data_IF_233532783580
#
_entry.id   IF_233532783580
#
_cell.length_a   1.000
_cell.length_b   1.000
_cell.length_c   1.000
_cell.angle_alpha   90.00
_cell.angle_beta   90.00
_cell.angle_gamma   90.00
#
_symmetry.space_group_name_H-M   'P 1'
#
loop_
_entity.id
_entity.type
_entity.pdbx_description
1 polymer ?
#
# COMPACT_ATOMS: atom_id res chain seq x y z
N UNK A 1 -22.68 4.47 -9.36
CA UNK A 1 -22.06 3.37 -8.97
C UNK A 1 -20.85 3.24 -8.38
N UNK A 2 -19.99 3.47 -7.21
CA UNK A 2 -18.52 3.11 -7.16
C UNK A 2 -18.34 2.25 -8.19
N UNK A 3 -17.06 2.46 -8.85
CA UNK A 3 -16.01 1.40 -9.25
C UNK A 3 -15.44 0.27 -8.43
N UNK A 4 -15.22 -0.40 -8.85
CA UNK A 4 -14.67 -1.78 -8.13
C UNK A 4 -13.76 -1.88 -8.48
N UNK A 5 -12.97 -2.20 -8.13
CA UNK A 5 -11.07 -1.96 -9.11
C UNK A 5 -10.89 -3.75 -8.18
N UNK A 6 -10.62 -4.63 -9.14
CA UNK A 6 -9.86 -6.08 -8.64
C UNK A 6 -8.61 -6.26 -9.18
N UNK A 7 -7.82 -6.81 -8.02
CA UNK A 7 -6.95 -7.64 -8.34
C UNK A 7 -5.29 -6.80 -8.47
N UNK A 8 -4.39 -7.07 -8.96
CA UNK A 8 -3.14 -6.41 -8.59
C UNK A 8 -2.29 -5.00 -9.86
N UNK A 9 -2.50 -3.88 -8.90
CA UNK A 9 -2.21 -2.51 -10.12
C UNK A 9 -0.29 -2.21 -9.21
N UNK A 10 -0.14 -1.23 -10.63
CA UNK A 10 1.23 -0.45 -10.30
C UNK A 10 1.05 0.39 -9.55
N UNK A 11 2.01 1.07 -8.40
CA UNK A 11 1.51 1.95 -7.76
C UNK A 11 3.37 2.51 -7.49
N UNK A 12 3.42 3.73 -7.23
CA UNK A 12 4.81 4.93 -6.56
C UNK A 12 4.05 4.90 -5.00
N UNK A 13 5.03 4.42 -3.82
CA UNK A 13 4.73 5.18 -2.37
C UNK A 13 5.20 6.45 -2.79
N UNK A 14 4.37 7.41 -2.03
CA UNK A 14 3.86 8.70 -2.07
C UNK A 14 4.15 8.92 -0.32
N UNK A 15 3.66 8.40 0.37
CA UNK A 15 3.87 8.65 2.05
C UNK A 15 3.80 7.52 2.89
N UNK A 16 4.89 7.07 3.56
CA UNK A 16 5.37 5.68 4.63
C UNK A 16 5.54 6.06 5.89
N UNK A 17 5.55 7.21 6.64
CA UNK A 17 4.94 7.63 7.85
C UNK A 17 3.59 7.05 8.01
N UNK A 18 3.22 6.36 8.89
CA UNK A 18 2.17 5.60 9.36
C UNK A 18 2.30 5.98 10.65
N UNK A 19 0.81 6.86 10.52
CA UNK A 19 0.68 7.16 12.68
C UNK A 19 0.34 6.13 12.74
N UNK A 20 -0.65 4.69 13.10
CA UNK A 20 -0.64 3.83 13.34
C UNK A 20 0.55 2.73 13.85
N UNK A 21 1.59 2.73 12.82
CA UNK A 21 2.69 2.40 12.99
C UNK A 21 2.80 0.77 13.02
N UNK A 22 1.53 0.53 11.72
CA UNK A 22 1.24 -0.61 11.51
C UNK A 22 2.35 -1.16 9.56
N UNK A 23 3.07 -0.20 9.47
CA UNK A 23 3.95 -0.56 8.54
C UNK A 23 2.81 -0.48 6.93
N UNK A 24 1.83 0.70 6.97
CA UNK A 24 1.02 0.69 5.80
C UNK A 24 2.11 1.92 5.26
N UNK A 25 1.30 2.03 3.75
CA UNK A 25 1.82 2.89 3.37
C UNK A 25 0.69 3.73 2.14
N UNK A 26 0.40 5.01 1.35
CA UNK A 26 0.03 5.45 0.83
C UNK A 26 0.67 5.33 -0.79
N UNK A 27 0.01 5.08 -1.97
CA UNK A 27 0.57 5.36 -3.13
C UNK A 27 -0.62 5.96 -4.05
N UNK A 28 0.35 6.25 -5.18
CA UNK A 28 -0.67 6.60 -6.60
C UNK A 28 -0.35 5.76 -7.25
N UNK A 29 -1.40 5.13 -7.57
CA UNK A 29 -1.60 4.04 -8.72
C UNK A 29 -2.91 4.88 -9.48
N UNK A 30 -1.61 5.13 -10.72
CA UNK A 30 -2.82 6.20 -12.13
C UNK A 30 -3.76 4.91 -12.68
N UNK A 31 -4.04 4.03 -12.55
CA UNK A 31 -5.14 2.96 -13.62
C UNK A 31 -6.12 2.98 -11.93
N UNK A 32 -5.71 3.45 -10.87
CA UNK A 32 -7.27 3.38 -10.06
C UNK A 32 -7.43 4.31 -9.39
N UNK A 33 -6.95 5.96 -9.62
CA UNK A 33 -7.70 6.82 -8.48
C UNK A 33 -6.44 8.00 -9.28
N UNK A 34 -5.76 7.70 -10.52
CA UNK A 34 -4.87 8.93 -11.24
C UNK A 34 -4.03 9.15 -10.38
N UNK A 35 -3.79 10.79 -10.22
CA UNK A 35 -3.02 11.29 -9.52
C UNK A 35 -3.18 11.46 -7.93
N UNK A 36 -4.21 10.93 -7.69
CA UNK A 36 -4.80 10.60 -6.01
C UNK A 36 -4.28 9.63 -5.51
N UNK A 37 -3.54 10.01 -3.77
CA UNK A 37 -3.23 8.94 -3.89
C UNK A 37 -4.52 8.61 -3.18
N UNK A 38 -3.95 6.76 -2.80
CA UNK A 38 -4.55 5.90 -1.94
C UNK A 38 -4.73 6.24 -0.73
N UNK A 39 -6.09 5.82 -0.03
CA UNK A 39 -5.52 5.41 1.36
C UNK A 39 -4.46 4.58 1.90
N UNK A 40 -4.27 4.34 3.38
CA UNK A 40 -3.54 3.30 3.67
C UNK A 40 -3.87 1.94 3.32
N UNK A 41 -2.72 1.86 2.09
CA UNK A 41 -2.71 0.12 2.29
C UNK A 41 -2.16 -0.84 2.97
N UNK A 42 -2.69 -2.01 3.30
CA UNK A 42 -2.50 -2.75 4.63
C UNK A 42 -0.96 -3.45 3.77
N UNK A 43 -0.18 -3.99 4.48
CA UNK A 43 0.90 -4.48 4.19
C UNK A 43 0.80 -6.12 3.85
N UNK A 44 1.49 -6.78 2.96
CA UNK A 44 1.27 -8.08 3.03
C UNK A 44 2.41 -8.65 3.11
N UNK A 45 2.64 -9.18 4.05
CA UNK A 45 4.28 -9.33 4.76
C UNK A 45 4.16 -10.98 4.50
N UNK A 46 5.53 -11.63 5.10
CA UNK A 46 5.93 -12.96 4.58
C UNK A 46 5.40 -13.60 5.71
N UNK A 47 5.75 -13.20 7.02
CA UNK A 47 5.33 -13.54 8.28
C UNK A 47 4.77 -12.27 9.40
N UNK A 48 3.28 -12.90 10.19
CA UNK A 48 3.37 -12.12 11.37
C UNK A 48 2.85 -12.69 12.36
N UNK A 49 2.56 -12.42 13.67
CA UNK A 49 2.33 -12.67 14.64
C UNK A 49 2.29 -11.79 16.01
N UNK A 50 1.79 -12.75 16.87
CA UNK A 50 1.71 -11.51 18.74
C UNK A 50 3.28 -11.47 19.01
N UNK A 51 3.64 -10.27 18.93
CA UNK A 51 4.97 -9.97 18.70
C UNK A 51 6.19 -10.61 17.79
N UNK A 52 5.52 -11.34 17.25
CA UNK A 52 6.92 -12.21 16.38
C UNK A 52 6.50 -12.02 14.55
N UNK A 53 7.42 -11.74 13.90
CA UNK A 53 7.16 -11.21 12.62
C UNK A 53 8.21 -10.67 11.62
N UNK A 54 8.32 -9.95 10.34
CA UNK A 54 9.03 -9.43 9.83
C UNK A 54 7.75 -8.69 8.82
N UNK A 55 8.25 -7.49 8.67
CA UNK A 55 7.79 -6.25 7.89
C UNK A 55 8.99 -5.47 7.37
N UNK A 56 8.78 -4.95 6.14
CA UNK A 56 9.62 -3.91 5.76
C UNK A 56 9.17 -2.78 4.91
N UNK A 57 9.12 -1.75 5.25
CA UNK A 57 8.14 -0.42 4.86
C UNK A 57 9.34 -0.01 3.64
N UNK A 58 8.82 0.16 2.26
CA UNK A 58 9.32 0.42 1.11
C UNK A 58 9.50 2.37 1.16
N UNK A 59 10.59 3.03 0.85
CA UNK A 59 10.67 4.13 0.71
C UNK A 59 10.14 4.87 -0.39
N UNK A 60 9.53 6.17 0.34
CA UNK A 60 9.28 7.03 -0.98
C UNK A 60 9.83 6.93 -2.17
N UNK A 61 9.09 7.10 -3.25
CA UNK A 61 9.38 6.76 -4.82
C UNK A 61 9.60 5.31 -5.28
N UNK A 62 9.39 4.68 -4.45
CA UNK A 62 9.89 2.66 -4.52
C UNK A 62 8.49 2.62 -5.43
N UNK A 63 8.29 1.59 -6.25
CA UNK A 63 7.78 1.10 -7.74
C UNK A 63 7.22 -0.32 -6.70
N UNK A 64 5.61 -0.29 -7.20
CA UNK A 64 5.35 -0.93 -5.61
C UNK A 64 3.99 -2.04 -6.33
N UNK A 65 3.69 -3.01 -6.12
CA UNK A 65 2.54 -3.86 -6.55
C UNK A 65 1.40 -3.76 -5.52
N UNK A 66 -0.10 -3.17 -5.24
CA UNK A 66 -1.19 -2.66 -4.44
C UNK A 66 -2.15 -4.02 -5.21
N UNK A 67 -3.25 -5.00 -3.94
CA UNK A 67 -4.12 -5.45 -4.56
C UNK A 67 -5.35 -4.46 -4.48
N UNK A 68 -5.90 -4.17 -5.12
CA UNK A 68 -7.72 -4.10 -4.42
C UNK A 68 -8.97 -5.27 -4.64
N UNK A 69 -9.32 -5.06 -3.91
CA UNK A 69 -10.77 -5.72 -3.19
C UNK A 69 -11.83 -5.11 -3.24
#
# INVERSE_FOLDING_TARGET
MPETYYGKYRGTVVNNVDPMKLGRIQAMVPDVSGFSPTSWAMPCVPLAGIQNGFYTVPVIGSGVWIEFE
#
